data_IF_154861730157
#
_entry.id   IF_154861730157
#
_cell.length_a   1.000
_cell.length_b   1.000
_cell.length_c   1.000
_cell.angle_alpha   90.00
_cell.angle_beta   90.00
_cell.angle_gamma   90.00
#
_symmetry.space_group_name_H-M   'P 1'
#
loop_
_entity.id
_entity.type
_entity.pdbx_description
1 polymer ?
#
# COMPACT_ATOMS: atom_id res chain seq x y z
N UNK A 1 20.53 -12.78 -15.10
CA UNK A 1 20.12 -11.88 -14.51
C UNK A 1 19.91 -10.95 -16.26
N UNK A 2 18.72 -10.46 -15.92
CA UNK A 2 18.20 -9.30 -17.25
C UNK A 2 18.65 -7.93 -16.89
N UNK A 3 19.38 -7.37 -17.80
CA UNK A 3 19.32 -5.86 -17.26
C UNK A 3 18.39 -5.46 -17.92
N UNK A 4 17.40 -5.46 -16.94
CA UNK A 4 16.10 -3.91 -17.29
C UNK A 4 16.66 -3.02 -17.03
N UNK A 5 16.48 -2.44 -18.27
CA UNK A 5 17.23 -0.99 -18.43
C UNK A 5 17.27 0.04 -17.20
N UNK A 6 17.62 0.97 -16.66
CA UNK A 6 17.60 1.54 -15.32
C UNK A 6 16.93 2.87 -15.91
N UNK A 7 15.97 3.24 -15.02
CA UNK A 7 15.10 4.79 -15.27
C UNK A 7 15.95 5.56 -14.78
N UNK A 8 16.55 5.74 -13.15
CA UNK A 8 16.99 6.58 -12.26
C UNK A 8 18.09 5.96 -11.28
N UNK A 9 18.88 6.58 -11.12
CA UNK A 9 20.10 5.82 -10.23
C UNK A 9 20.81 7.29 -9.71
N UNK A 10 20.61 7.57 -7.98
CA UNK A 10 21.32 8.25 -7.59
C UNK A 10 21.70 7.87 -5.84
N UNK A 11 22.81 8.67 -5.55
CA UNK A 11 22.85 8.25 -4.56
C UNK A 11 22.57 9.40 -3.47
N UNK A 12 21.41 8.81 -2.36
CA UNK A 12 20.73 8.84 -1.53
C UNK A 12 20.85 8.63 -0.37
N UNK A 13 20.78 9.23 0.59
CA UNK A 13 20.86 8.75 2.17
C UNK A 13 19.92 7.56 2.58
N UNK A 14 19.97 6.39 3.37
CA UNK A 14 19.22 5.17 4.01
C UNK A 14 19.98 5.59 4.91
N UNK A 15 18.49 5.45 6.01
CA UNK A 15 19.40 5.21 7.52
C UNK A 15 20.85 5.67 7.79
N UNK A 16 21.19 6.86 7.63
CA UNK A 16 22.28 7.78 7.67
C UNK A 16 23.48 7.57 6.65
N UNK A 17 22.86 6.63 5.54
CA UNK A 17 24.52 5.29 4.62
C UNK A 17 24.14 5.82 3.31
N UNK A 18 24.70 6.63 2.66
CA UNK A 18 24.90 7.14 1.69
C UNK A 18 24.92 6.01 0.37
N UNK A 19 23.70 5.65 -0.09
CA UNK A 19 23.62 4.46 -0.98
C UNK A 19 23.18 4.80 -2.19
N UNK A 20 23.96 3.63 -3.26
CA UNK A 20 23.23 3.89 -4.48
C UNK A 20 22.22 3.47 -4.42
N UNK A 21 20.85 4.33 -5.09
CA UNK A 21 19.65 3.49 -5.37
C UNK A 21 19.28 3.70 -6.60
N UNK A 22 18.35 2.85 -7.35
CA UNK A 22 18.12 2.50 -8.75
C UNK A 22 16.86 2.33 -8.67
N UNK A 23 15.96 3.02 -9.47
CA UNK A 23 14.57 2.59 -9.89
C UNK A 23 14.59 2.03 -11.42
N UNK A 24 14.36 0.78 -11.40
CA UNK A 24 14.24 -0.17 -12.89
C UNK A 24 13.11 -0.03 -13.68
N UNK A 25 12.86 -0.32 -15.44
CA UNK A 25 12.08 -0.07 -16.13
C UNK A 25 11.16 -0.99 -15.50
N UNK A 26 11.11 -2.27 -15.13
CA UNK A 26 10.43 -3.22 -14.27
C UNK A 26 9.62 -2.79 -13.50
N UNK A 27 9.93 -1.56 -12.55
CA UNK A 27 9.23 -1.04 -11.51
C UNK A 27 9.73 -1.80 -10.26
N UNK A 28 11.26 -1.86 -9.80
CA UNK A 28 11.78 -2.55 -8.84
C UNK A 28 12.46 -1.26 -8.70
N UNK A 29 12.64 -1.18 -7.30
CA UNK A 29 13.63 0.14 -6.34
C UNK A 29 14.60 -0.95 -5.31
N UNK A 30 15.99 -0.74 -5.93
CA UNK A 30 17.06 -1.45 -5.72
C UNK A 30 18.41 -0.39 -4.93
N UNK A 31 18.59 -1.25 -3.86
CA UNK A 31 19.99 -0.34 -3.17
C UNK A 31 20.36 -1.89 -2.40
N UNK A 32 21.98 -2.01 -2.46
CA UNK A 32 22.29 -2.80 -1.32
C UNK A 32 21.47 -3.15 0.03
N UNK A 33 21.48 -4.74 -0.18
CA UNK A 33 20.58 -5.61 0.57
C UNK A 33 18.76 -5.49 0.51
N UNK A 34 18.60 -4.69 -0.14
CA UNK A 34 16.98 -4.57 -0.53
C UNK A 34 16.90 -4.51 -2.36
N UNK A 35 15.73 -5.10 -2.46
CA UNK A 35 15.00 -4.71 -3.71
C UNK A 35 13.30 -5.07 -3.23
N UNK A 36 12.77 -3.98 -3.45
CA UNK A 36 11.51 -3.48 -3.86
C UNK A 36 10.56 -3.79 -5.04
N UNK A 37 9.77 -4.85 -5.10
CA UNK A 37 8.92 -4.95 -6.70
C UNK A 37 7.42 -3.81 -6.17
N UNK A 38 7.56 -2.79 -6.64
CA UNK A 38 6.62 -1.93 -6.68
C UNK A 38 4.98 -2.04 -6.84
N UNK A 39 5.10 -3.03 -7.80
CA UNK A 39 3.97 -3.34 -7.82
C UNK A 39 3.39 -4.68 -6.71
N UNK A 40 3.93 -5.02 -5.91
CA UNK A 40 3.91 -6.22 -5.11
C UNK A 40 4.00 -5.56 -3.46
N UNK A 41 4.55 -4.63 -3.61
CA UNK A 41 5.55 -4.49 -2.01
C UNK A 41 5.21 -3.40 -1.55
N UNK A 42 5.64 -2.12 -2.22
CA UNK A 42 5.01 -0.54 -2.42
C UNK A 42 3.77 -0.15 -2.14
N UNK A 43 3.11 0.01 -1.14
CA UNK A 43 1.56 0.57 -0.63
C UNK A 43 1.96 1.89 -1.52
N UNK A 44 2.33 2.74 -1.00
CA UNK A 44 2.05 4.17 -1.25
C UNK A 44 3.81 4.90 -1.40
N UNK A 45 4.02 6.30 -1.47
CA UNK A 45 5.17 6.73 -1.29
C UNK A 45 4.95 8.45 -0.78
N UNK A 46 5.18 9.15 -0.16
CA UNK A 46 5.43 10.61 0.06
C UNK A 46 6.65 11.21 0.23
N UNK A 47 6.34 12.60 0.00
CA UNK A 47 7.50 13.79 -0.03
C UNK A 47 7.55 14.76 0.87
N UNK A 48 8.53 14.62 2.10
CA UNK A 48 8.51 15.46 2.88
C UNK A 48 9.60 15.76 3.02
N UNK A 49 10.00 17.72 3.05
CA UNK A 49 11.09 18.30 2.42
C UNK A 49 11.88 17.45 1.34
N UNK A 50 13.21 17.27 1.59
CA UNK A 50 13.91 16.39 0.97
C UNK A 50 13.98 14.73 0.87
N UNK A 51 13.18 14.74 1.74
CA UNK A 51 12.76 13.20 1.68
C UNK A 51 11.56 12.48 1.14
N UNK A 52 11.88 11.23 0.13
CA UNK A 52 10.55 10.47 -0.08
C UNK A 52 10.75 9.15 0.65
N UNK A 53 9.79 9.28 1.59
CA UNK A 53 9.54 8.13 2.33
C UNK A 53 8.11 6.88 1.39
N UNK A 54 9.23 5.80 1.13
CA UNK A 54 8.27 4.56 0.67
C UNK A 54 7.48 3.70 1.77
N UNK A 55 6.23 3.86 1.73
CA UNK A 55 5.43 2.58 2.32
C UNK A 55 5.14 1.58 1.88
N UNK A 56 5.96 0.45 2.49
CA UNK A 56 5.97 -0.85 2.21
C UNK A 56 5.08 -2.42 3.04
N UNK A 57 4.93 -3.03 2.40
CA UNK A 57 4.54 -4.58 3.19
C UNK A 57 5.85 -5.60 2.50
N UNK A 58 6.50 -5.93 3.46
CA UNK A 58 7.90 -6.53 3.06
C UNK A 58 7.66 -7.98 3.91
N UNK A 59 7.98 -9.10 3.26
CA UNK A 59 8.12 -10.28 3.74
C UNK A 59 9.49 -10.66 4.89
N UNK A 60 9.59 -10.96 6.10
CA UNK A 60 10.08 -10.97 6.90
C UNK A 60 11.08 -12.33 6.08
N UNK A 61 12.54 -11.57 6.32
CA UNK A 61 13.25 -13.08 5.35
C UNK A 61 13.48 -14.41 5.98
N UNK A 62 13.42 -15.03 5.27
CA UNK A 62 13.18 -16.52 5.27
C UNK A 62 14.72 -16.68 6.62
N UNK A 63 13.95 -16.80 7.81
CA UNK A 63 14.86 -17.74 8.78
C UNK A 63 14.67 -19.13 8.33
N UNK A 64 15.70 -20.33 8.16
CA UNK A 64 15.44 -21.79 7.72
C UNK A 64 14.27 -22.34 8.50
N UNK A 65 13.56 -22.33 7.61
CA UNK A 65 12.23 -23.31 8.20
C UNK A 65 11.96 -24.46 7.34
N UNK A 66 12.38 -25.96 7.43
CA UNK A 66 12.05 -26.89 7.17
C UNK A 66 10.92 -27.47 7.52
N UNK A 67 9.89 -27.42 6.34
CA UNK A 67 8.52 -28.50 6.55
C UNK A 67 7.07 -27.69 7.29
N UNK A 68 6.40 -27.18 6.38
CA UNK A 68 4.94 -26.67 6.67
C UNK A 68 4.88 -25.72 6.00
N UNK A 69 3.56 -25.26 4.94
CA UNK A 69 3.16 -24.05 4.53
C UNK A 69 2.90 -23.04 5.11
N UNK A 70 3.89 -22.07 5.97
CA UNK A 70 4.12 -21.17 6.53
C UNK A 70 4.32 -19.73 5.69
N UNK A 71 3.15 -18.80 5.38
CA UNK A 71 3.16 -17.66 4.49
C UNK A 71 4.33 -17.22 5.48
N UNK A 72 5.01 -16.46 5.25
CA UNK A 72 6.20 -15.43 6.02
C UNK A 72 5.14 -14.23 6.65
N UNK A 73 5.05 -13.87 7.69
CA UNK A 73 4.47 -12.75 8.24
C UNK A 73 5.42 -11.28 7.60
N UNK A 74 3.91 -10.70 7.19
CA UNK A 74 4.44 -9.61 6.15
C UNK A 74 4.38 -8.71 7.44
N UNK A 75 5.21 -7.60 7.37
CA UNK A 75 5.89 -6.48 8.08
C UNK A 75 5.47 -5.48 7.21
N UNK A 76 4.89 -4.07 7.62
CA UNK A 76 4.60 -2.79 7.41
C UNK A 76 6.07 -2.30 7.47
N UNK A 77 6.81 -1.31 7.08
CA UNK A 77 7.90 -0.90 7.06
C UNK A 77 7.83 0.42 5.83
N UNK A 78 8.27 1.66 6.43
CA UNK A 78 8.74 2.95 5.97
C UNK A 78 10.72 2.73 5.35
N UNK A 79 10.76 3.14 4.25
CA UNK A 79 11.62 3.36 3.96
C UNK A 79 12.01 4.65 3.49
N UNK A 80 13.11 6.07 3.86
CA UNK A 80 13.26 6.82 3.87
C UNK A 80 14.41 7.58 3.04
N UNK A 81 14.48 7.90 1.87
CA UNK A 81 15.33 8.16 0.67
C UNK A 81 15.43 9.47 1.15
N UNK A 82 16.79 10.15 1.57
CA UNK A 82 17.01 11.18 1.93
C UNK A 82 17.88 11.95 0.59
N UNK A 83 17.54 13.13 0.17
CA UNK A 83 18.00 13.78 -1.13
C UNK A 83 18.75 14.96 -0.71
N UNK A 84 18.96 15.43 0.22
CA UNK A 84 19.57 16.85 0.99
C UNK A 84 20.59 17.08 0.39
N UNK A 85 21.53 15.79 -0.05
CA UNK A 85 22.97 15.68 -0.59
C UNK A 85 23.17 15.91 -2.12
N UNK A 86 21.67 15.90 -3.07
CA UNK A 86 21.42 16.27 -3.77
C UNK A 86 20.51 17.39 -4.74
N UNK A 87 21.02 17.73 -5.83
CA UNK A 87 19.50 18.71 -6.45
C UNK A 87 18.45 18.38 -6.16
N UNK A 88 17.61 19.71 -6.27
CA UNK A 88 15.95 19.17 -5.97
C UNK A 88 15.91 18.47 -7.02
N UNK A 89 16.30 19.21 -8.49
CA UNK A 89 15.94 18.32 -9.60
C UNK A 89 15.67 16.91 -9.83
N UNK A 90 16.95 16.39 -8.81
CA UNK A 90 16.40 14.47 -8.93
C UNK A 90 15.51 13.95 -7.63
N UNK A 91 15.31 14.93 -6.64
CA UNK A 91 14.31 14.85 -5.46
C UNK A 91 12.68 14.69 -6.57
N UNK A 92 12.71 15.77 -7.25
CA UNK A 92 11.05 16.12 -8.35
C UNK A 92 11.27 14.59 -9.64
N UNK A 93 12.38 14.64 -10.02
CA UNK A 93 12.41 13.66 -11.31
C UNK A 93 12.22 12.52 -10.29
N UNK A 94 12.66 11.58 -9.65
CA UNK A 94 12.15 10.31 -8.41
C UNK A 94 10.81 10.57 -8.29
N UNK A 95 10.34 11.53 -7.76
CA UNK A 95 9.01 11.76 -6.97
C UNK A 95 7.75 11.63 -8.33
N UNK A 96 8.32 12.50 -9.27
CA UNK A 96 7.50 11.88 -11.10
C UNK A 96 7.24 10.37 -11.22
N UNK A 97 8.38 10.01 -11.08
CA UNK A 97 8.97 8.74 -11.70
C UNK A 97 8.33 7.68 -10.76
N UNK A 98 8.27 7.50 -9.65
CA UNK A 98 7.12 7.07 -9.16
C UNK A 98 5.91 7.28 -8.87
N UNK A 99 5.20 8.50 -9.14
CA UNK A 99 4.18 8.53 -9.06
C UNK A 99 3.53 7.73 -10.58
N UNK A 100 4.22 7.94 -11.80
CA UNK A 100 3.90 7.49 -13.03
C UNK A 100 4.04 5.74 -12.87
N UNK A 101 4.81 5.10 -11.77
CA UNK A 101 4.86 4.06 -11.65
C UNK A 101 3.53 3.72 -11.11
N UNK A 102 3.41 4.28 -10.09
CA UNK A 102 1.91 3.72 -8.94
C UNK A 102 0.86 4.41 -9.75
N UNK A 103 0.76 5.31 -10.28
CA UNK A 103 -0.68 5.64 -11.26
C UNK A 103 -0.69 3.99 -12.29
N UNK A 104 0.38 3.98 -12.75
CA UNK A 104 -0.15 3.02 -13.58
C UNK A 104 -0.57 1.34 -13.48
N UNK A 105 -0.62 1.22 -12.12
CA UNK A 105 -0.82 0.08 -11.57
C UNK A 105 -2.50 -0.12 -11.22
N UNK A 106 -2.90 0.85 -11.63
CA UNK A 106 -4.59 1.26 -11.55
C UNK A 106 -5.17 0.73 -10.22
N UNK A 107 -4.29 0.95 -9.07
CA UNK A 107 -4.85 0.58 -7.74
C UNK A 107 -5.90 1.62 -7.63
N UNK A 108 -6.94 1.41 -6.29
CA UNK A 108 -8.24 1.81 -6.41
C UNK A 108 -7.63 2.92 -5.45
N UNK A 109 -8.39 4.54 -5.49
CA UNK A 109 -8.27 5.55 -4.98
C UNK A 109 -9.05 6.06 -3.77
N UNK A 110 -10.65 5.51 -4.21
CA UNK A 110 -11.57 5.95 -3.58
C UNK A 110 -12.06 4.81 -3.40
N UNK A 111 -12.45 4.35 -1.65
CA UNK A 111 -13.30 3.04 -1.56
C UNK A 111 -14.49 3.24 -0.65
N UNK A 112 -15.64 2.77 -0.89
CA UNK A 112 -16.53 2.19 0.24
C UNK A 112 -16.68 1.20 0.78
N UNK A 113 -17.02 1.62 2.00
CA UNK A 113 -16.83 0.45 2.91
C UNK A 113 -17.73 -0.11 4.14
N UNK A 114 -18.50 -1.18 3.71
CA UNK A 114 -19.39 -1.83 4.67
C UNK A 114 -19.01 -2.06 5.94
N UNK A 115 -19.40 -1.73 6.90
CA UNK A 115 -18.70 -2.37 8.23
C UNK A 115 -20.08 -3.06 9.09
N UNK A 116 -20.10 -4.30 9.37
CA UNK A 116 -21.13 -5.21 10.21
C UNK A 116 -20.10 -5.11 11.36
N UNK A 117 -20.79 -4.54 12.31
CA UNK A 117 -20.41 -4.36 14.25
C UNK A 117 -20.89 -5.78 14.59
N UNK A 118 -21.75 -6.24 14.04
CA UNK A 118 -22.74 -7.65 14.51
C UNK A 118 -21.90 -9.29 13.95
N UNK A 119 -21.73 -8.82 12.86
CA UNK A 119 -20.87 -9.55 12.03
C UNK A 119 -20.41 -11.25 12.46
N UNK A 120 -20.61 -12.22 12.59
CA UNK A 120 -19.39 -13.22 13.15
C UNK A 120 -19.12 -13.41 14.51
N UNK A 121 -18.01 -13.13 15.12
CA UNK A 121 -17.53 -13.09 16.52
C UNK A 121 -17.83 -11.41 17.11
N UNK A 122 -18.65 -10.38 16.27
CA UNK A 122 -18.61 -9.30 16.77
C UNK A 122 -17.62 -8.13 16.51
N UNK A 123 -16.24 -8.59 16.00
CA UNK A 123 -15.17 -8.04 15.51
C UNK A 123 -15.44 -6.93 14.28
N UNK A 124 -15.84 -6.97 13.92
CA UNK A 124 -16.03 -6.29 13.11
C UNK A 124 -15.21 -5.13 12.51
N UNK A 125 -16.07 -4.08 13.31
CA UNK A 125 -15.42 -3.13 13.91
C UNK A 125 -13.78 -2.80 14.06
N UNK A 126 -14.42 -3.68 15.19
CA UNK A 126 -12.43 -3.67 15.55
C UNK A 126 -11.33 -4.11 14.61
N UNK A 127 -11.56 -5.10 13.53
CA UNK A 127 -10.57 -5.96 12.68
C UNK A 127 -10.66 -4.58 11.85
N UNK A 128 -11.86 -3.31 11.15
CA UNK A 128 -11.71 -2.42 10.72
C UNK A 128 -10.70 -1.25 11.33
N UNK A 129 -10.90 -0.91 12.22
CA UNK A 129 -9.80 -0.01 13.36
C UNK A 129 -8.72 -0.51 13.14
N UNK A 130 -8.13 -1.39 13.79
CA UNK A 130 -7.14 -1.91 14.24
C UNK A 130 -5.89 -2.35 12.83
N UNK A 131 -6.51 -3.34 12.03
CA UNK A 131 -6.31 -3.86 10.78
C UNK A 131 -6.25 -3.33 9.56
N UNK A 132 -7.57 -2.89 9.18
CA UNK A 132 -8.01 -2.37 8.18
C UNK A 132 -7.32 -1.06 7.93
N UNK A 133 -8.35 -0.36 8.39
CA UNK A 133 -8.12 1.22 8.39
C UNK A 133 -6.04 1.42 8.47
N UNK A 134 -5.58 1.35 9.03
CA UNK A 134 -3.92 1.33 8.56
C UNK A 134 -3.28 0.87 7.58
N UNK A 135 -3.59 0.08 6.71
CA UNK A 135 -3.25 -0.60 5.00
C UNK A 135 -3.62 0.25 4.79
N UNK A 136 -5.53 1.12 4.61
CA UNK A 136 -6.23 2.40 3.69
C UNK A 136 -5.17 3.54 3.72
N UNK A 137 -4.74 3.62 4.99
CA UNK A 137 -3.94 5.16 5.03
C UNK A 137 -2.69 5.11 4.78
N UNK A 138 -1.78 3.64 4.47
CA UNK A 138 -0.65 3.60 4.33
C UNK A 138 -0.76 3.45 2.99
N UNK A 139 -1.20 2.96 2.04
CA UNK A 139 -1.68 2.98 0.77
C UNK A 139 -2.40 4.40 0.23
N UNK A 140 -2.02 5.35 1.54
CA UNK A 140 -3.14 6.56 0.69
C UNK A 140 -4.52 6.50 0.10
N UNK A 141 -5.36 5.07 0.33
CA UNK A 141 -6.54 5.29 -0.09
C UNK A 141 -7.50 5.83 0.65
N UNK A 142 -8.51 6.92 0.22
CA UNK A 142 -9.37 7.44 0.86
C UNK A 142 -10.89 6.57 0.34
N UNK A 143 -11.57 6.87 1.94
CA UNK A 143 -12.41 5.75 2.07
C UNK A 143 -13.78 6.66 2.39
N UNK A 144 -15.12 6.22 2.13
CA UNK A 144 -16.20 6.42 2.85
C UNK A 144 -16.65 5.23 3.80
N UNK A 145 -17.13 5.23 5.69
CA UNK A 145 -17.49 4.36 5.89
C UNK A 145 -18.85 4.28 6.14
N UNK A 146 -19.43 2.92 6.23
CA UNK A 146 -20.86 2.43 6.17
C UNK A 146 -20.91 1.08 7.31
N UNK A 147 -21.43 2.12 8.70
CA UNK A 147 -22.02 0.52 9.66
C UNK A 147 -23.37 0.38 9.28
N UNK A 148 -23.67 -1.26 8.86
CA UNK A 148 -24.79 -1.64 8.81
C UNK A 148 -25.28 -1.98 10.52
N UNK A 149 -26.63 -1.87 10.10
CA UNK A 149 -27.52 -1.67 10.92
C UNK A 149 -28.74 -3.35 11.58
N UNK A 150 -29.26 -3.39 10.07
CA UNK A 150 -30.29 -4.70 10.34
C UNK A 150 -29.76 -5.67 8.70
N UNK A 151 -30.20 -6.50 8.60
CA UNK A 151 -30.09 -7.48 7.36
C UNK A 151 -30.68 -6.65 5.93
N UNK A 152 -29.98 -6.37 5.19
CA UNK A 152 -30.49 -5.94 3.82
C UNK A 152 -30.03 -4.53 3.62
N UNK A 153 -29.47 -3.95 5.08
CA UNK A 153 -29.58 -2.28 5.06
C UNK A 153 -27.97 -2.29 3.90
N UNK A 154 -27.53 -3.10 3.35
CA UNK A 154 -25.96 -2.67 2.82
C UNK A 154 -26.62 -2.56 1.55
N UNK A 155 -27.51 -3.37 0.85
CA UNK A 155 -28.06 -3.57 -0.34
C UNK A 155 -29.10 -2.10 -0.24
N UNK A 156 -30.04 -1.61 0.84
CA UNK A 156 -30.49 -0.16 0.80
C UNK A 156 -29.90 0.98 0.59
N UNK A 157 -28.41 1.16 0.94
CA UNK A 157 -27.66 2.44 0.76
C UNK A 157 -26.69 1.85 0.10
N UNK A 158 -26.33 0.41 -0.96
CA UNK A 158 -26.16 0.47 -2.45
C UNK A 158 -26.90 1.62 -2.99
N UNK A 159 -28.10 0.97 -3.40
CA UNK A 159 -29.42 1.64 -4.03
C UNK A 159 -29.47 3.28 -4.09
N UNK A 160 -28.60 4.03 -3.00
CA UNK A 160 -28.63 5.02 -3.18
C UNK A 160 -27.66 5.82 -3.58
N UNK A 161 -26.67 4.82 -3.19
CA UNK A 161 -24.92 5.60 -3.45
C UNK A 161 -25.02 6.01 -5.17
N UNK A 162 -24.37 6.91 -5.33
CA UNK A 162 -23.55 7.09 -6.13
C UNK A 162 -22.08 6.15 -6.33
N UNK A 163 -22.33 4.73 -6.99
CA UNK A 163 -21.14 4.22 -7.10
C UNK A 163 -19.97 5.38 -8.16
N UNK A 164 -20.22 5.85 -8.96
CA UNK A 164 -19.67 6.97 -9.88
C UNK A 164 -18.11 7.67 -9.50
N UNK A 165 -18.72 7.36 -7.99
CA UNK A 165 -17.79 8.29 -6.70
C UNK A 165 -16.65 7.22 -6.16
N UNK A 166 -16.38 5.95 -6.18
CA UNK A 166 -15.89 5.41 -5.37
C UNK A 166 -15.38 4.23 -6.83
N UNK A 167 -13.77 3.60 -6.66
CA UNK A 167 -13.26 2.79 -7.25
C UNK A 167 -13.40 1.21 -6.91
N UNK A 168 -14.14 1.10 -6.04
CA UNK A 168 -14.82 -0.12 -5.45
C UNK A 168 -15.68 0.16 -4.23
N UNK A 169 -16.12 -1.44 -3.50
CA UNK A 169 -16.81 -1.18 -2.79
C UNK A 169 -16.23 -2.98 -1.86
N UNK A 170 -16.23 -1.86 -0.20
CA UNK A 170 -15.18 -3.39 0.47
C UNK A 170 -16.39 -3.28 1.94
N UNK A 171 -16.39 -5.05 2.20
CA UNK A 171 -16.97 -5.07 2.85
C UNK A 171 -16.65 -5.55 4.42
N UNK A 172 -16.58 -5.37 5.42
CA UNK A 172 -16.20 -5.52 6.47
C UNK A 172 -16.75 -6.18 7.53
N UNK A 173 -17.04 -8.09 7.17
CA UNK A 173 -18.38 -8.33 7.47
C UNK A 173 -18.06 -10.44 7.77
N UNK A 174 -19.02 -10.94 8.26
CA UNK A 174 -18.92 -12.10 8.22
C UNK A 174 -19.39 -12.91 6.60
N UNK A 175 -19.43 -13.69 6.56
CA UNK A 175 -20.18 -14.90 5.01
C UNK A 175 -21.70 -13.96 5.00
N UNK A 176 -22.09 -13.53 5.61
CA UNK A 176 -24.00 -12.80 5.61
C UNK A 176 -23.76 -11.42 4.73
N UNK A 177 -22.78 -10.74 4.75
CA UNK A 177 -23.04 -9.83 3.85
C UNK A 177 -23.08 -9.60 2.03
N UNK A 178 -22.25 -10.51 1.92
CA UNK A 178 -22.62 -10.91 0.23
C UNK A 178 -23.09 -11.99 -0.14
N UNK A 179 -24.42 -12.28 0.61
CA UNK A 179 -25.23 -12.99 -0.08
C UNK A 179 -26.79 -12.18 0.44
N UNK A 180 -26.65 -10.74 0.56
CA UNK A 180 -27.62 -10.08 0.69
C UNK A 180 -28.45 -9.55 -0.48
#
# INVERSE_FOLDING_TARGET
MDPGDMVLSDRVRIDGTVTQVTLTTGGQLRWPGRCLVIKKEVLCFSVEGSQIKIRAIVERGAGICCGGGYTSPLLRKTFSLDFESISEESLRLWSHKLQEFMDSLGRPKRLFIFVNPYGGKKSASKIFHDDVKPLLEDANIEYALQETRYQLHAKEVVHILDLSEYDGVVCVSGDGILVE
#
